data_IF_260299520258
#
_entry.id   IF_260299520258
#
_cell.length_a   1.000
_cell.length_b   1.000
_cell.length_c   1.000
_cell.angle_alpha   90.00
_cell.angle_beta   90.00
_cell.angle_gamma   90.00
#
_symmetry.space_group_name_H-M   'P 1'
#
loop_
_entity.id
_entity.type
_entity.pdbx_description
1 polymer ?
#
# COMPACT_ATOMS: atom_id res chain seq x y z
N UNK A 1 -9.90 27.81 33.86
CA UNK A 1 -9.65 28.93 32.82
C UNK A 1 -8.47 28.97 32.65
N UNK A 2 -7.95 28.26 32.25
CA UNK A 2 -5.81 27.84 31.57
C UNK A 2 -5.90 28.53 30.53
N UNK A 3 -4.78 29.36 30.62
CA UNK A 3 -4.55 30.23 29.31
C UNK A 3 -3.28 29.57 28.55
N UNK A 4 -3.30 29.00 27.66
CA UNK A 4 -2.63 28.06 26.85
C UNK A 4 -1.17 29.23 26.61
N UNK A 5 -0.34 28.66 27.46
CA UNK A 5 1.09 29.62 26.70
C UNK A 5 1.87 28.68 25.80
N UNK A 6 1.57 29.26 24.77
CA UNK A 6 2.54 29.43 23.21
C UNK A 6 4.14 30.04 23.71
N UNK A 7 4.69 29.04 23.15
CA UNK A 7 6.47 29.55 23.64
C UNK A 7 6.73 30.33 22.59
N UNK A 8 6.87 31.46 22.82
CA UNK A 8 7.09 32.57 21.93
C UNK A 8 9.04 31.89 21.37
N UNK A 9 9.26 31.76 20.41
CA UNK A 9 10.20 31.16 19.41
C UNK A 9 11.50 32.05 19.80
N UNK A 10 12.56 31.89 20.01
CA UNK A 10 13.54 32.35 20.79
C UNK A 10 14.70 33.15 19.48
N UNK A 11 15.06 34.83 19.53
CA UNK A 11 15.06 35.38 18.68
C UNK A 11 17.06 34.81 17.82
N UNK A 12 16.65 35.07 16.28
CA UNK A 12 17.72 33.70 15.67
C UNK A 12 19.01 34.81 16.04
N UNK A 13 19.86 34.13 16.67
CA UNK A 13 21.00 33.73 16.88
C UNK A 13 21.68 33.40 16.15
N UNK A 14 22.25 33.79 14.61
CA UNK A 14 23.63 33.08 14.53
C UNK A 14 24.31 32.25 14.54
N UNK A 15 23.88 31.16 13.74
CA UNK A 15 24.79 30.04 13.26
C UNK A 15 24.88 30.26 12.08
N UNK A 16 26.16 29.75 11.92
CA UNK A 16 26.89 30.00 10.70
C UNK A 16 26.00 29.10 9.35
N UNK A 17 25.27 29.96 9.09
CA UNK A 17 24.81 28.68 7.55
C UNK A 17 26.20 28.46 6.57
N UNK A 18 26.58 27.27 6.78
CA UNK A 18 27.13 26.66 5.10
C UNK A 18 26.38 27.71 3.89
N UNK A 19 27.52 27.57 2.54
CA UNK A 19 26.24 28.25 1.62
C UNK A 19 25.59 27.57 0.88
N UNK A 20 23.73 27.66 1.46
CA UNK A 20 23.22 27.17 0.46
C UNK A 20 22.95 27.47 -0.44
N UNK A 21 23.43 26.49 -2.05
CA UNK A 21 23.36 27.17 -3.26
C UNK A 21 22.01 27.61 -3.93
N UNK A 22 21.23 28.57 -4.41
CA UNK A 22 20.52 29.32 -4.45
C UNK A 22 19.75 28.45 -5.05
N UNK A 23 18.06 28.51 -5.18
CA UNK A 23 17.66 27.39 -5.24
C UNK A 23 17.44 27.49 -7.47
N UNK A 24 17.91 29.10 -7.83
CA UNK A 24 17.50 28.96 -8.93
C UNK A 24 18.84 28.34 -9.56
N UNK A 25 19.85 27.53 -9.28
CA UNK A 25 21.30 26.86 -9.21
C UNK A 25 20.62 25.59 -9.59
N UNK A 26 19.79 24.80 -8.62
CA UNK A 26 19.34 23.86 -8.58
C UNK A 26 18.46 23.46 -10.15
N UNK A 27 18.88 22.46 -10.72
CA UNK A 27 18.57 21.44 -11.66
C UNK A 27 17.21 21.17 -11.54
N UNK A 28 16.01 22.00 -12.80
CA UNK A 28 14.48 21.67 -12.90
C UNK A 28 14.46 20.12 -12.39
N UNK A 29 13.66 19.63 -11.50
CA UNK A 29 13.39 18.66 -11.24
C UNK A 29 12.06 18.11 -12.59
N UNK A 30 11.48 18.70 -13.00
CA UNK A 30 11.27 17.94 -14.49
C UNK A 30 11.76 17.60 -15.75
N UNK A 31 13.02 18.52 -15.53
CA UNK A 31 13.55 17.88 -16.76
C UNK A 31 13.93 16.45 -16.82
N UNK A 32 13.97 15.61 -15.47
CA UNK A 32 14.27 14.56 -15.33
C UNK A 32 13.16 13.83 -14.89
N UNK A 33 12.00 14.18 -14.84
CA UNK A 33 10.60 13.62 -14.65
C UNK A 33 10.19 12.86 -15.65
N UNK A 34 9.92 11.71 -15.97
CA UNK A 34 8.90 10.43 -16.36
C UNK A 34 7.54 11.30 -16.81
N UNK A 35 6.98 11.04 -17.98
CA UNK A 35 5.55 11.73 -18.10
C UNK A 35 4.27 11.32 -17.24
N UNK A 36 4.36 9.75 -16.98
CA UNK A 36 3.32 9.50 -15.30
C UNK A 36 3.57 10.27 -14.62
N UNK A 37 5.10 10.72 -13.99
CA UNK A 37 5.50 11.73 -12.63
C UNK A 37 4.71 12.97 -13.09
N UNK A 38 5.07 13.49 -14.01
CA UNK A 38 4.40 14.89 -14.30
C UNK A 38 2.81 15.06 -14.07
N UNK A 39 2.35 13.78 -14.51
CA UNK A 39 0.95 13.79 -14.56
C UNK A 39 0.55 13.90 -13.16
N UNK A 40 0.95 12.72 -12.16
CA UNK A 40 0.73 12.68 -10.82
C UNK A 40 1.18 14.01 -10.03
N UNK A 41 2.57 14.72 -10.66
CA UNK A 41 2.84 16.03 -9.69
C UNK A 41 1.09 17.12 -10.29
N UNK A 42 0.68 17.27 -10.99
CA UNK A 42 -0.01 17.57 -11.28
C UNK A 42 -1.16 17.65 -10.82
N UNK A 43 -1.70 16.24 -10.78
CA UNK A 43 -2.96 15.97 -10.29
C UNK A 43 -2.37 16.01 -8.88
N UNK A 44 -1.32 15.81 -7.78
CA UNK A 44 -1.36 16.13 -6.63
C UNK A 44 -1.16 17.70 -6.22
N UNK A 45 -0.72 18.34 -7.02
CA UNK A 45 -0.25 19.61 -6.83
C UNK A 45 -1.27 20.48 -6.02
N UNK A 46 -3.06 20.66 -6.39
CA UNK A 46 -4.28 21.37 -5.60
C UNK A 46 -3.83 21.17 -4.09
N UNK A 47 -3.41 19.51 -3.53
CA UNK A 47 -3.37 19.21 -2.30
C UNK A 47 -1.99 20.02 -1.53
N UNK A 48 -1.08 19.91 -1.99
CA UNK A 48 0.33 20.35 -2.15
C UNK A 48 0.02 21.84 -1.75
N UNK A 49 -0.31 22.76 -2.56
CA UNK A 49 -0.43 24.06 -2.63
C UNK A 49 -1.30 24.55 -1.43
N UNK A 50 -2.13 23.76 -1.07
CA UNK A 50 -3.16 23.89 -0.41
C UNK A 50 -3.08 23.67 1.34
N UNK A 51 -2.02 22.22 1.18
CA UNK A 51 -1.01 22.09 2.59
C UNK A 51 -0.12 23.05 2.80
N UNK A 52 0.24 23.95 2.02
CA UNK A 52 1.40 24.84 1.91
C UNK A 52 0.91 26.03 2.71
N UNK A 53 -0.66 26.27 2.22
CA UNK A 53 -0.94 27.18 2.94
C UNK A 53 -2.05 27.64 4.40
N UNK A 54 -2.51 26.35 4.94
CA UNK A 54 -2.93 26.14 5.74
C UNK A 54 -2.85 24.37 6.30
N UNK A 55 -3.34 24.19 7.34
CA UNK A 55 -2.82 22.75 7.88
C UNK A 55 -4.02 22.10 7.11
N UNK A 56 -3.96 21.44 6.44
CA UNK A 56 -4.91 20.52 5.68
C UNK A 56 -6.13 19.98 6.84
N UNK A 57 -7.56 20.06 6.55
CA UNK A 57 -8.46 19.39 7.82
C UNK A 57 -9.23 18.33 6.68
N UNK A 58 -9.85 17.46 6.98
CA UNK A 58 -10.36 16.05 6.84
C UNK A 58 -11.44 16.90 5.49
N UNK A 59 -12.05 18.00 5.49
CA UNK A 59 -12.83 18.42 4.75
C UNK A 59 -11.95 18.91 3.52
N UNK A 60 -10.37 19.22 3.79
CA UNK A 60 -9.88 19.36 2.46
C UNK A 60 -9.64 18.43 1.39
N UNK A 61 -10.00 17.19 1.95
CA UNK A 61 -9.24 15.83 1.42
C UNK A 61 -10.74 15.50 0.02
N UNK A 62 -10.65 14.75 -0.85
CA UNK A 62 -11.55 14.51 -1.86
C UNK A 62 -11.94 13.26 -1.22
N UNK A 63 -13.62 13.18 -0.36
CA UNK A 63 -14.31 12.45 0.08
C UNK A 63 -14.05 10.72 -0.58
N UNK A 64 -14.08 9.34 0.00
CA UNK A 64 -14.08 8.55 -0.67
C UNK A 64 -14.93 8.14 -1.46
N UNK A 65 -14.96 7.69 -2.21
CA UNK A 65 -15.87 7.09 -3.54
C UNK A 65 -16.82 6.45 -2.71
N UNK A 66 -18.33 7.25 -2.90
CA UNK A 66 -19.64 6.75 -2.21
C UNK A 66 -19.79 4.89 -2.17
N UNK A 67 -19.45 4.37 -3.55
CA UNK A 67 -19.09 3.01 -3.81
C UNK A 67 -18.55 2.14 -2.99
N UNK A 68 -17.02 2.76 -1.77
CA UNK A 68 -15.82 2.33 -1.23
C UNK A 68 -16.30 3.15 0.20
N UNK A 69 -16.87 3.55 0.54
CA UNK A 69 -17.72 4.44 2.17
C UNK A 69 -18.20 2.69 2.71
N UNK A 70 -17.26 3.31 4.28
CA UNK A 70 -17.84 1.84 5.23
C UNK A 70 -19.20 1.43 5.53
N UNK A 71 -19.89 3.41 5.09
CA UNK A 71 -21.12 3.24 5.52
C UNK A 71 -22.00 2.53 4.03
N UNK A 72 -21.69 2.50 3.40
CA UNK A 72 -22.28 2.48 2.17
C UNK A 72 -22.38 1.13 2.22
N UNK A 73 -20.93 0.52 2.47
CA UNK A 73 -20.63 -1.16 2.06
C UNK A 73 -21.64 -2.02 3.36
N UNK A 74 -21.71 -1.14 4.52
CA UNK A 74 -22.49 -1.88 5.47
C UNK A 74 -23.94 -1.94 5.29
N UNK A 75 -24.81 -0.60 4.97
CA UNK A 75 -25.73 -1.21 4.25
C UNK A 75 -26.28 -1.74 3.15
N UNK A 76 -25.69 -2.06 2.35
CA UNK A 76 -25.51 -2.86 1.60
C UNK A 76 -25.30 -4.68 1.95
N UNK A 77 -24.54 -4.78 2.83
CA UNK A 77 -24.07 -5.52 3.37
C UNK A 77 -25.38 -6.24 4.49
N UNK A 78 -25.91 -5.49 5.48
CA UNK A 78 -26.68 -5.91 6.40
C UNK A 78 -28.42 -5.71 5.69
N UNK A 79 -28.16 -5.36 4.43
CA UNK A 79 -29.51 -5.59 4.00
C UNK A 79 -29.42 -7.00 2.97
N UNK A 80 -28.32 -7.98 2.79
CA UNK A 80 -27.93 -9.04 2.33
C UNK A 80 -27.66 -9.70 3.27
N UNK A 81 -27.20 -9.48 4.86
CA UNK A 81 -26.98 -10.64 5.56
C UNK A 81 -28.41 -10.91 6.54
N UNK A 82 -28.31 -12.49 6.29
CA UNK A 82 -29.72 -13.06 7.38
C UNK A 82 -29.21 -14.59 8.25
N UNK A 83 -28.63 -13.81 9.49
CA UNK A 83 -28.42 -14.48 10.33
C UNK A 83 -29.12 -16.11 10.89
N UNK A 84 -30.35 -15.82 10.78
CA UNK A 84 -31.53 -16.97 10.90
C UNK A 84 -31.33 -17.87 9.56
N UNK A 85 -30.61 -17.45 8.26
CA UNK A 85 -31.04 -18.76 7.41
C UNK A 85 -30.13 -19.89 7.79
N UNK A 86 -30.21 -21.10 8.00
CA UNK A 86 -29.31 -21.64 7.71
C UNK A 86 -29.25 -22.32 6.00
N UNK A 87 -27.67 -22.35 5.45
CA UNK A 87 -27.88 -22.64 4.24
C UNK A 87 -27.46 -23.95 3.96
N UNK A 88 -27.94 -24.59 3.00
CA UNK A 88 -27.49 -26.46 2.56
C UNK A 88 -26.42 -26.08 2.94
N UNK A 89 -25.63 -26.92 2.97
CA UNK A 89 -24.31 -27.82 3.44
C UNK A 89 -23.57 -27.28 4.31
N UNK A 90 -23.74 -25.98 5.20
CA UNK A 90 -23.24 -25.67 6.22
C UNK A 90 -22.64 -24.26 5.96
N UNK A 91 -22.18 -23.94 4.61
CA UNK A 91 -21.56 -22.71 4.49
C UNK A 91 -22.80 -21.55 5.60
N UNK A 92 -21.20 -20.41 6.04
CA UNK A 92 -21.47 -19.30 6.88
C UNK A 92 -22.65 -18.52 6.22
N UNK A 93 -23.46 -18.12 7.39
CA UNK A 93 -24.40 -16.63 6.70
C UNK A 93 -23.59 -15.40 5.94
N UNK A 94 -22.84 -15.02 7.04
CA UNK A 94 -21.63 -13.63 6.64
C UNK A 94 -20.98 -14.38 5.05
N UNK A 95 -20.69 -15.68 5.24
CA UNK A 95 -20.12 -15.61 3.61
C UNK A 95 -20.88 -15.67 2.26
N UNK A 96 -22.16 -16.20 2.71
CA UNK A 96 -23.41 -16.29 1.44
C UNK A 96 -23.77 -14.52 1.23
N UNK A 97 -23.42 -13.79 2.29
CA UNK A 97 -24.16 -12.26 2.30
C UNK A 97 -22.98 -11.52 1.92
N UNK A 98 -21.30 -11.69 1.91
CA UNK A 98 -20.60 -11.46 0.98
C UNK A 98 -20.43 -11.64 -0.37
N UNK A 99 -20.63 -12.90 -0.53
CA UNK A 99 -21.04 -13.34 -2.32
C UNK A 99 -21.88 -12.55 -2.63
N UNK A 100 -23.25 -12.26 -2.40
CA UNK A 100 -24.18 -11.73 -2.82
C UNK A 100 -24.03 -10.53 -2.83
N UNK A 101 -23.30 -9.45 -1.99
CA UNK A 101 -22.88 -8.15 -2.11
C UNK A 101 -21.67 -7.42 -2.55
N UNK A 102 -21.13 -8.70 -3.26
CA UNK A 102 -19.92 -8.78 -4.37
C UNK A 102 -19.58 -9.58 -5.63
N UNK A 103 -21.32 -9.91 -5.82
CA UNK A 103 -21.42 -10.55 -7.16
C UNK A 103 -20.85 -10.27 -8.07
N UNK A 104 -20.98 -8.90 -8.45
CA UNK A 104 -20.45 -8.75 -9.90
C UNK A 104 -19.02 -7.93 -10.00
N UNK A 105 -18.40 -8.26 -8.50
CA UNK A 105 -16.97 -7.83 -8.55
C UNK A 105 -16.27 -9.42 -8.77
N UNK A 106 -16.67 -10.08 -7.86
CA UNK A 106 -16.81 -11.55 -8.07
C UNK A 106 -17.08 -12.08 -9.10
N UNK A 107 -17.93 -11.83 -10.04
CA UNK A 107 -18.29 -12.60 -11.26
C UNK A 107 -17.25 -11.71 -12.27
N UNK A 108 -16.86 -10.51 -12.35
CA UNK A 108 -15.34 -10.38 -13.12
C UNK A 108 -14.30 -10.74 -12.47
N UNK A 109 -13.96 -10.87 -11.30
CA UNK A 109 -12.35 -11.29 -11.15
C UNK A 109 -12.80 -13.27 -11.65
N UNK A 110 -13.85 -14.16 -11.34
CA UNK A 110 -13.99 -15.38 -12.15
C UNK A 110 -14.17 -15.14 -13.33
N UNK A 111 -14.58 -14.37 -14.20
CA UNK A 111 -14.84 -14.01 -15.55
C UNK A 111 -13.19 -14.15 -16.08
N UNK A 112 -12.05 -13.12 -15.00
CA UNK A 112 -11.15 -13.25 -15.61
C UNK A 112 -10.38 -14.25 -15.12
N UNK A 113 -10.31 -15.26 -14.68
CA UNK A 113 -9.81 -16.60 -14.21
C UNK A 113 -10.33 -17.74 -15.46
N UNK A 114 -11.19 -17.36 -15.59
CA UNK A 114 -11.47 -18.67 -16.61
C UNK A 114 -10.86 -18.34 -18.08
N UNK A 115 -10.64 -17.14 -18.16
CA UNK A 115 -10.08 -16.24 -19.24
C UNK A 115 -8.60 -16.61 -19.40
N UNK A 116 -7.86 -16.49 -18.11
CA UNK A 116 -6.28 -16.79 -17.50
C UNK A 116 -6.40 -18.63 -17.81
N UNK A 117 -7.30 -19.54 -17.15
CA UNK A 117 -7.05 -20.98 -17.44
C UNK A 117 -7.29 -21.00 -19.16
N UNK A 118 -8.53 -20.45 -19.90
CA UNK A 118 -9.00 -20.71 -20.85
C UNK A 118 -6.92 -20.11 -22.01
N UNK A 119 -6.46 -19.14 -21.67
CA UNK A 119 -5.09 -18.51 -22.36
C UNK A 119 -4.23 -19.66 -21.39
N UNK A 120 -3.60 -20.43 -20.56
CA UNK A 120 -2.62 -21.40 -20.54
C UNK A 120 -2.71 -22.61 -21.27
N UNK A 121 -4.33 -23.08 -20.90
CA UNK A 121 -4.71 -24.47 -22.25
C UNK A 121 -4.43 -23.83 -23.71
N UNK A 122 -4.59 -22.79 -24.25
CA UNK A 122 -4.39 -22.73 -25.44
C UNK A 122 -3.05 -22.55 -26.07
N UNK A 123 -1.97 -22.29 -24.70
CA UNK A 123 -0.50 -22.12 -25.08
C UNK A 123 -0.26 -23.54 -25.40
N UNK A 124 -0.71 -24.34 -24.61
CA UNK A 124 -0.32 -25.66 -24.87
C UNK A 124 -0.29 -26.16 -26.13
N UNK A 125 -1.84 -25.83 -26.54
CA UNK A 125 -2.21 -26.16 -28.01
C UNK A 125 -1.34 -25.65 -29.13
N UNK A 126 -1.21 -24.28 -28.95
CA UNK A 126 -0.47 -22.93 -30.10
C UNK A 126 1.42 -23.95 -30.04
N UNK A 127 1.83 -24.17 -28.89
CA UNK A 127 3.27 -24.70 -28.93
C UNK A 127 3.18 -26.22 -30.15
N UNK A 128 2.34 -26.28 -29.90
CA UNK A 128 2.42 -28.35 -30.25
C UNK A 128 2.08 -28.16 -32.22
N UNK A 129 1.02 -27.56 -32.48
CA UNK A 129 0.85 -26.18 -33.66
C UNK A 129 1.95 -25.66 -34.39
N UNK A 130 2.53 -24.69 -33.42
CA UNK A 130 4.00 -24.24 -34.22
C UNK A 130 5.08 -25.16 -34.52
N UNK A 131 4.82 -26.27 -33.40
CA UNK A 131 6.44 -27.10 -33.87
C UNK A 131 5.81 -28.49 -34.75
N UNK A 132 4.40 -28.51 -34.89
CA UNK A 132 3.63 -29.48 -36.12
C UNK A 132 4.22 -28.45 -37.56
N UNK A 133 4.07 -26.97 -37.57
CA UNK A 133 4.18 -26.25 -38.11
C UNK A 133 5.67 -26.33 -39.08
N UNK A 134 6.76 -26.27 -37.97
CA UNK A 134 8.11 -26.23 -38.46
C UNK A 134 8.48 -27.88 -38.95
N UNK A 135 7.85 -28.89 -38.23
CA UNK A 135 8.14 -30.56 -39.08
C UNK A 135 7.44 -30.55 -40.57
N UNK A 136 6.49 -29.65 -40.88
CA UNK A 136 5.86 -29.86 -41.95
C UNK A 136 4.64 -30.69 -42.25
N UNK A 137 4.07 -30.64 -40.87
CA UNK A 137 2.60 -31.48 -40.66
C UNK A 137 1.45 -30.70 -40.85
N UNK A 138 0.38 -31.58 -40.80
CA UNK A 138 -0.43 -30.22 -40.67
C UNK A 138 -0.95 -30.44 -39.85
N UNK A 139 -1.07 -29.00 -39.29
CA UNK A 139 -1.57 -28.10 -38.03
C UNK A 139 -2.88 -28.32 -37.40
N UNK A 140 -3.49 -28.41 -36.63
CA UNK A 140 -4.38 -28.51 -35.29
C UNK A 140 -5.29 -27.43 -35.83
N UNK A 141 -5.04 -26.67 -36.56
CA UNK A 141 -5.82 -24.88 -36.56
C UNK A 141 -5.77 -24.37 -38.49
N UNK A 142 -5.27 -25.69 -39.42
CA UNK A 142 -4.64 -25.25 -40.68
C UNK A 142 -4.77 -24.12 -41.00
N UNK A 143 -3.70 -23.45 -40.21
CA UNK A 143 -3.35 -22.28 -40.95
C UNK A 143 -2.03 -21.96 -41.39
N UNK A 144 -1.88 -21.01 -42.75
CA UNK A 144 -0.89 -21.15 -43.60
C UNK A 144 -0.04 -20.24 -43.73
N UNK A 145 -0.13 -19.69 -41.79
CA UNK A 145 1.05 -18.68 -41.88
C UNK A 145 1.04 -18.81 -40.46
N UNK A 146 2.15 -19.21 -40.28
CA UNK A 146 3.43 -19.75 -38.98
C UNK A 146 3.45 -17.82 -38.10
N UNK A 147 3.58 -16.85 -38.62
CA UNK A 147 3.48 -15.44 -38.09
C UNK A 147 2.17 -15.46 -37.28
N UNK A 148 0.67 -15.89 -37.37
CA UNK A 148 -0.23 -15.95 -36.80
C UNK A 148 -0.19 -16.60 -35.39
N UNK A 149 0.50 -18.01 -35.85
CA UNK A 149 0.56 -18.64 -34.32
C UNK A 149 1.67 -18.30 -33.66
N UNK A 150 2.41 -17.16 -33.78
CA UNK A 150 3.62 -16.66 -33.08
C UNK A 150 3.23 -15.56 -32.25
N UNK A 151 2.09 -14.91 -33.02
CA UNK A 151 1.27 -13.51 -32.58
C UNK A 151 0.05 -14.22 -31.44
N UNK A 152 -0.70 -15.17 -31.69
CA UNK A 152 -1.26 -16.04 -30.50
C UNK A 152 -0.66 -16.25 -29.14
N UNK A 153 0.73 -17.00 -29.61
CA UNK A 153 1.29 -17.51 -28.81
C UNK A 153 1.97 -16.43 -27.78
N UNK A 154 2.53 -15.04 -28.15
CA UNK A 154 3.02 -13.92 -27.24
C UNK A 154 1.75 -13.04 -26.75
N UNK A 155 0.38 -13.49 -26.77
CA UNK A 155 -0.68 -12.59 -26.31
C UNK A 155 -0.92 -13.37 -25.16
N UNK A 156 -0.88 -15.10 -25.60
CA UNK A 156 -1.55 -15.92 -24.73
C UNK A 156 -0.23 -15.62 -23.48
N UNK A 157 1.06 -15.63 -23.87
CA UNK A 157 1.75 -15.78 -23.00
C UNK A 157 2.01 -14.55 -22.01
N UNK A 158 1.69 -13.08 -22.73
CA UNK A 158 1.68 -11.75 -21.90
C UNK A 158 0.48 -12.18 -20.67
N UNK A 159 -0.54 -12.48 -21.14
CA UNK A 159 -1.87 -12.75 -20.33
C UNK A 159 -1.28 -13.84 -19.24
N UNK A 160 -0.62 -14.80 -19.41
CA UNK A 160 -0.25 -15.19 -18.60
C UNK A 160 0.79 -15.08 -17.75
N UNK A 161 1.80 -14.69 -18.11
CA UNK A 161 2.73 -13.25 -17.32
C UNK A 161 1.90 -12.40 -16.40
N UNK A 162 1.15 -11.85 -16.30
CA UNK A 162 0.22 -11.05 -16.19
C UNK A 162 -0.80 -11.03 -15.28
N UNK A 163 -1.03 -11.94 -15.39
CA UNK A 163 -1.58 -12.85 -14.12
C UNK A 163 -0.98 -13.77 -12.84
N UNK A 164 -0.12 -14.35 -13.42
CA UNK A 164 1.08 -15.32 -12.95
C UNK A 164 1.80 -14.55 -11.69
N UNK A 165 2.01 -13.15 -12.29
CA UNK A 165 2.57 -11.66 -11.57
C UNK A 165 1.81 -11.56 -10.04
N UNK A 166 0.53 -11.12 -10.81
CA UNK A 166 -0.61 -10.95 -9.38
C UNK A 166 -0.78 -11.60 -8.40
N UNK A 167 -0.72 -12.67 -8.67
CA UNK A 167 -1.22 -14.24 -8.36
C UNK A 167 0.51 -14.26 -7.21
N UNK A 168 1.29 -14.21 -7.45
CA UNK A 168 2.73 -14.36 -6.91
C UNK A 168 2.60 -12.83 -5.51
N UNK A 169 1.78 -11.80 -6.17
CA UNK A 169 1.98 -10.84 -4.92
C UNK A 169 0.67 -10.71 -4.49
N UNK A 170 -0.64 -11.83 -4.53
CA UNK A 170 -1.14 -12.30 -3.58
C UNK A 170 -0.71 -13.17 -2.40
N UNK A 171 -0.08 -13.61 -2.69
CA UNK A 171 0.39 -15.11 -1.40
C UNK A 171 1.41 -15.01 -0.76
N UNK A 172 2.30 -13.72 -0.79
CA UNK A 172 2.69 -13.22 -0.07
C UNK A 172 2.27 -12.42 0.88
N UNK A 173 1.38 -12.23 0.88
CA UNK A 173 0.33 -11.11 2.15
C UNK A 173 -0.67 -12.12 3.27
N UNK A 174 -0.74 -13.28 2.81
CA UNK A 174 -1.61 -13.72 3.54
C UNK A 174 -0.85 -14.51 5.08
N UNK A 175 0.19 -14.61 5.29
CA UNK A 175 1.38 -15.29 5.93
C UNK A 175 1.22 -14.48 7.59
N UNK A 176 0.94 -13.20 7.20
CA UNK A 176 1.23 -12.16 8.33
C UNK A 176 -0.06 -11.95 9.39
N UNK A 177 -1.19 -12.43 9.25
CA UNK A 177 -2.14 -12.45 9.90
C UNK A 177 -2.92 -13.20 10.65
N UNK A 178 -1.85 -14.49 10.83
CA UNK A 178 -2.27 -15.88 11.57
C UNK A 178 -2.12 -15.83 12.89
N UNK A 179 -1.08 -14.61 13.76
CA UNK A 179 -0.71 -14.45 14.44
C UNK A 179 -1.50 -13.79 15.54
N UNK A 180 -2.91 -12.94 15.33
CA UNK A 180 -3.61 -12.04 16.17
C UNK A 180 -4.11 -13.88 16.81
N UNK A 181 -4.16 -14.22 18.19
CA UNK A 181 -4.36 -15.45 18.91
C UNK A 181 -5.37 -15.63 19.37
N UNK A 182 -6.44 -14.90 18.51
CA UNK A 182 -8.08 -15.36 18.21
C UNK A 182 -8.63 -15.73 16.98
N UNK A 183 -8.19 -15.65 16.00
CA UNK A 183 -8.69 -16.26 14.82
C UNK A 183 -9.31 -14.72 14.09
N UNK A 184 -9.91 -15.39 12.83
CA UNK A 184 -10.80 -14.62 12.23
C UNK A 184 -12.25 -14.58 12.89
N UNK A 185 -12.75 -15.40 13.87
CA UNK A 185 -13.48 -15.66 14.57
C UNK A 185 -13.88 -14.72 15.84
N UNK A 186 -13.12 -13.90 16.08
CA UNK A 186 -13.17 -13.33 16.91
C UNK A 186 -14.35 -12.06 17.12
N UNK A 187 -15.17 -11.59 17.50
CA UNK A 187 -16.23 -11.07 17.82
C UNK A 187 -15.76 -9.22 18.33
N UNK A 188 -15.77 -8.72 17.82
CA UNK A 188 -15.46 -7.01 17.77
C UNK A 188 -16.52 -5.78 18.32
N UNK A 189 -16.38 -5.77 19.40
CA UNK A 189 -17.58 -5.01 20.21
C UNK A 189 -17.34 -3.44 19.41
N UNK A 190 -18.74 -2.62 19.38
CA UNK A 190 -18.85 -1.35 18.92
C UNK A 190 -17.97 -0.41 19.16
N UNK A 191 -17.09 0.34 18.11
CA UNK A 191 -15.86 0.59 18.31
C UNK A 191 -14.40 -0.09 18.72
N UNK A 192 -14.55 -1.20 18.84
CA UNK A 192 -13.35 -1.64 18.88
C UNK A 192 -12.93 -1.87 20.31
N UNK A 193 -14.15 -1.85 21.33
CA UNK A 193 -13.35 -1.41 22.43
C UNK A 193 -13.19 -2.78 23.72
N UNK A 194 -13.52 -3.66 22.78
CA UNK A 194 -12.16 -4.66 22.97
C UNK A 194 -10.92 -5.60 22.88
N UNK A 195 -10.65 -4.58 21.74
CA UNK A 195 -9.20 -4.82 21.52
C UNK A 195 -8.57 -3.64 21.63
N UNK A 196 -6.75 -4.39 22.31
CA UNK A 196 -5.89 -2.97 22.60
C UNK A 196 -5.27 -2.42 21.42
N UNK A 197 -5.10 -0.95 21.86
CA UNK A 197 -4.91 0.09 20.78
C UNK A 197 -3.41 -0.77 19.34
N UNK A 198 -2.67 -1.71 19.99
CA UNK A 198 -1.96 -2.14 19.00
C UNK A 198 -2.64 -3.17 18.25
N UNK A 199 -3.50 -4.17 18.82
CA UNK A 199 -4.32 -5.06 18.21
C UNK A 199 -5.43 -4.17 16.98
N UNK A 200 -5.83 -3.55 17.26
CA UNK A 200 -6.46 -2.18 16.33
C UNK A 200 -6.09 -1.54 15.09
N UNK A 201 -4.41 -1.26 15.42
CA UNK A 201 -3.55 -1.06 14.66
C UNK A 201 -3.02 -2.16 13.50
N UNK A 202 -2.78 -3.15 14.11
CA UNK A 202 -2.42 -4.62 13.40
C UNK A 202 -3.77 -4.85 12.56
N UNK A 203 -4.99 -4.37 12.72
CA UNK A 203 -6.23 -4.79 11.67
C UNK A 203 -6.56 -3.67 11.20
N UNK A 204 -5.43 -2.59 11.11
CA UNK A 204 -5.91 -1.13 9.74
C UNK A 204 -4.96 -1.40 9.01
N UNK A 205 -3.48 -2.04 9.62
CA UNK A 205 -2.59 -2.62 8.80
C UNK A 205 -2.86 -3.99 7.91
N UNK A 206 -3.70 -4.93 8.07
CA UNK A 206 -4.21 -5.86 7.15
C UNK A 206 -5.47 -4.94 6.37
N UNK A 207 -6.49 -4.25 6.60
CA UNK A 207 -7.05 -3.32 5.88
C UNK A 207 -6.08 -2.84 4.89
N UNK A 208 -4.97 -2.09 5.04
CA UNK A 208 -3.94 -1.31 3.95
C UNK A 208 -3.54 -2.69 3.26
N UNK A 209 -2.96 -3.92 3.33
CA UNK A 209 -2.67 -4.94 2.86
C UNK A 209 -3.68 -5.85 2.09
N UNK A 210 -4.98 -5.54 2.46
CA UNK A 210 -6.23 -6.22 1.52
C UNK A 210 -6.52 -5.57 0.34
N UNK A 211 -6.27 -4.00 0.52
CA UNK A 211 -6.26 -3.08 0.17
C UNK A 211 -5.83 -3.08 -1.68
N UNK A 212 -4.77 -3.56 -1.46
CA UNK A 212 -3.35 -3.87 -2.11
C UNK A 212 -3.12 -1.97 -2.94
N UNK A 213 -2.62 -1.37 -1.60
CA UNK A 213 -2.87 -0.04 -2.21
C UNK A 213 -1.12 0.27 -3.19
N UNK A 214 -0.82 0.81 -3.81
CA UNK A 214 0.94 0.92 -4.37
C UNK A 214 1.63 2.24 -3.33
N UNK A 215 0.80 2.44 -2.64
CA UNK A 215 1.43 3.94 -1.73
C UNK A 215 0.73 3.73 -1.14
N UNK A 216 1.63 3.55 0.39
CA UNK A 216 0.92 3.75 2.09
C UNK A 216 1.88 4.27 2.79
N UNK A 217 0.66 5.20 3.56
CA UNK A 217 0.96 5.95 4.47
C UNK A 217 0.63 5.67 5.59
N UNK A 218 1.49 5.68 6.72
CA UNK A 218 1.28 5.04 7.80
C UNK A 218 2.13 6.52 9.07
N UNK A 219 1.01 7.52 9.25
CA UNK A 219 0.97 8.13 10.42
C UNK A 219 0.84 7.27 11.53
N UNK A 220 1.96 7.38 12.08
CA UNK A 220 2.70 7.50 13.97
C UNK A 220 1.91 5.56 14.22
N UNK A 221 1.95 5.02 12.96
CA UNK A 221 1.45 3.55 12.84
C UNK A 221 1.79 2.65 14.52
N UNK A 222 2.78 3.17 15.18
CA UNK A 222 3.16 2.25 15.89
C UNK A 222 3.66 3.17 17.62
N UNK A 223 2.82 4.17 17.84
CA UNK A 223 2.09 4.79 18.91
C UNK A 223 1.63 3.99 19.31
N UNK A 224 1.91 4.20 21.15
CA UNK A 224 0.94 3.87 22.33
C UNK A 224 1.25 2.26 22.06
N UNK A 225 2.06 1.45 21.36
CA UNK A 225 1.96 0.10 21.65
C UNK A 225 3.22 -0.78 22.15
N UNK A 226 3.44 -1.88 22.90
CA UNK A 226 4.37 -2.62 23.43
C UNK A 226 5.26 -2.76 22.14
N UNK A 227 6.62 -3.07 23.07
CA UNK A 227 7.92 -3.40 22.54
C UNK A 227 7.77 -4.91 21.75
N UNK A 228 6.62 -5.48 22.09
CA UNK A 228 6.74 -6.47 21.31
C UNK A 228 5.57 -7.12 20.03
N UNK A 229 4.68 -5.97 20.16
CA UNK A 229 3.54 -5.54 19.32
C UNK A 229 4.09 -4.59 18.32
N UNK A 230 5.09 -3.79 18.28
CA UNK A 230 6.01 -2.87 17.81
C UNK A 230 6.95 -3.70 16.86
N UNK A 231 7.67 -4.68 17.00
CA UNK A 231 8.18 -5.26 16.47
C UNK A 231 7.71 -6.33 15.49
N UNK A 232 6.72 -6.94 15.67
CA UNK A 232 5.86 -7.56 14.82
C UNK A 232 4.79 -6.73 13.73
N UNK A 233 5.14 -5.14 14.32
CA UNK A 233 4.11 -4.36 12.92
C UNK A 233 5.53 -4.08 12.18
N UNK A 234 6.13 -3.64 12.93
CA UNK A 234 7.59 -3.37 12.11
C UNK A 234 7.74 -4.92 10.73
N UNK A 235 8.29 -6.10 11.20
CA UNK A 235 7.94 -6.97 10.36
C UNK A 235 7.32 -7.20 9.98
N UNK A 236 5.76 -6.95 9.79
CA UNK A 236 4.93 -6.88 9.24
C UNK A 236 4.74 -6.23 7.97
N UNK A 237 4.68 -5.05 8.56
CA UNK A 237 5.12 -3.75 7.44
C UNK A 237 6.44 -3.75 6.66
N UNK A 238 7.61 -4.76 6.85
CA UNK A 238 8.52 -4.56 6.10
C UNK A 238 8.43 -5.71 4.54
N UNK A 239 7.77 -6.80 5.55
CA UNK A 239 7.61 -8.74 4.67
C UNK A 239 6.51 -7.79 3.72
N UNK A 240 5.55 -7.23 4.17
CA UNK A 240 4.39 -7.09 2.90
C UNK A 240 4.36 -6.44 2.26
N UNK A 241 4.99 -5.28 2.69
CA UNK A 241 5.10 -3.81 1.56
C UNK A 241 6.53 -3.72 0.61
N UNK A 242 7.11 -4.38 0.72
CA UNK A 242 8.85 -5.01 0.06
C UNK A 242 8.71 -4.28 -1.22
N UNK A 243 7.45 -4.46 -1.75
CA UNK A 243 6.98 -3.87 -3.45
C UNK A 243 6.25 -2.47 -3.71
N UNK A 244 6.05 -2.24 -2.82
CA UNK A 244 5.19 -0.89 -2.26
C UNK A 244 6.09 0.28 -1.92
N UNK A 245 5.24 1.84 -2.27
CA UNK A 245 6.55 3.10 -2.19
C UNK A 245 5.59 3.15 -0.29
N UNK A 246 6.30 3.02 0.96
CA UNK A 246 5.83 3.13 2.26
C UNK A 246 6.08 4.75 2.55
N UNK A 247 5.26 5.30 3.15
CA UNK A 247 5.76 6.28 3.79
C UNK A 247 5.61 6.40 5.11
N UNK A 248 6.20 6.60 6.30
CA UNK A 248 6.25 6.48 7.61
C UNK A 248 6.39 7.97 8.24
N UNK A 249 5.29 8.58 8.93
CA UNK A 249 5.54 8.94 9.91
C UNK A 249 6.06 8.54 10.90
N UNK A 250 7.10 8.88 11.50
CA UNK A 250 7.04 8.22 13.41
C UNK A 250 8.10 9.41 13.64
N UNK A 251 7.97 9.26 15.54
CA UNK A 251 8.62 9.79 16.55
C UNK A 251 9.39 9.35 17.09
N UNK A 252 9.60 7.88 16.53
CA UNK A 252 10.29 6.82 17.52
C UNK A 252 11.56 6.66 16.59
N UNK A 253 13.14 6.50 17.01
CA UNK A 253 13.77 6.58 15.55
C UNK A 253 14.10 4.76 15.32
N UNK A 254 13.57 4.02 16.18
CA UNK A 254 13.72 2.31 16.32
C UNK A 254 12.69 1.49 14.85
N UNK A 255 11.47 2.75 14.86
CA UNK A 255 10.42 2.48 13.75
C UNK A 255 11.41 3.30 12.25
N UNK A 256 12.11 3.55 12.12
CA UNK A 256 12.51 4.66 11.26
C UNK A 256 13.96 4.05 10.91
N UNK A 257 14.50 3.35 11.58
CA UNK A 257 15.88 2.64 11.28
C UNK A 257 16.07 1.62 9.84
N UNK A 258 15.18 0.84 9.45
CA UNK A 258 15.04 0.07 8.21
C UNK A 258 14.68 0.93 6.88
N UNK A 259 13.86 2.34 7.22
CA UNK A 259 13.61 3.17 5.94
C UNK A 259 14.90 3.02 4.88
N UNK A 260 14.66 3.05 3.62
CA UNK A 260 15.68 3.66 2.65
C UNK A 260 16.27 5.01 2.72
N UNK A 261 15.16 5.49 3.05
CA UNK A 261 15.81 6.94 3.27
C UNK A 261 14.74 8.04 4.13
N UNK A 262 15.32 8.79 5.21
CA UNK A 262 14.81 9.37 6.10
C UNK A 262 14.39 10.90 5.53
N UNK A 263 13.75 11.60 5.77
CA UNK A 263 13.21 13.26 5.67
C UNK A 263 13.08 13.65 7.11
N UNK A 264 14.07 14.31 7.93
CA UNK A 264 14.11 15.04 8.95
C UNK A 264 13.51 16.56 8.29
N UNK A 265 12.11 16.78 9.12
CA UNK A 265 11.18 18.44 9.45
C UNK A 265 11.48 18.96 10.37
N UNK A 266 12.18 20.31 10.04
CA UNK A 266 11.57 21.34 11.26
C UNK A 266 11.43 22.54 10.60
N UNK A 267 10.35 23.16 11.07
CA UNK A 267 9.56 24.71 10.91
C UNK A 267 8.88 24.28 9.57
N UNK A 268 8.17 23.21 9.26
CA UNK A 268 7.97 23.05 7.52
C UNK A 268 8.66 22.72 6.84
N UNK A 269 9.85 22.87 7.17
CA UNK A 269 10.81 22.22 5.83
C UNK A 269 11.93 21.10 6.13
N UNK A 270 12.28 20.77 5.38
CA UNK A 270 13.53 19.09 5.46
C UNK A 270 14.47 20.12 5.37
N UNK A 271 14.76 20.01 6.34
CA UNK A 271 16.64 19.89 6.83
C UNK A 271 17.42 19.22 6.43
N UNK A 272 16.89 17.73 6.52
CA UNK A 272 17.94 16.56 6.29
C UNK A 272 17.10 15.67 5.35
N UNK A 273 18.22 15.13 4.37
CA UNK A 273 17.31 14.22 3.41
C UNK A 273 18.65 12.95 2.91
N UNK A 274 18.45 11.79 3.78
CA UNK A 274 19.27 10.86 3.38
C UNK A 274 19.20 9.28 3.63
N UNK A 275 19.92 8.33 3.73
CA UNK A 275 19.79 6.93 4.10
C UNK A 275 20.45 7.24 5.66
N UNK A 276 19.47 6.32 6.64
CA UNK A 276 19.88 6.46 8.04
C UNK A 276 21.35 6.30 8.91
N UNK A 277 22.06 5.34 8.10
CA UNK A 277 23.56 5.61 8.25
C UNK A 277 24.42 6.46 7.51
N UNK A 278 24.08 7.21 6.82
CA UNK A 278 24.76 8.66 6.54
C UNK A 278 24.55 9.47 7.28
N UNK A 279 23.35 9.95 8.01
CA UNK A 279 22.41 10.66 8.70
C UNK A 279 23.02 10.50 10.45
N UNK A 280 23.32 9.59 10.37
CA UNK A 280 24.02 8.53 11.57
C UNK A 280 25.66 9.10 11.57
N UNK A 281 26.17 9.08 10.91
CA UNK A 281 27.14 9.52 10.78
C UNK A 281 28.01 10.80 10.71
N UNK A 282 27.06 11.94 10.42
CA UNK A 282 27.01 12.80 11.35
C UNK A 282 26.89 13.54 12.18
N UNK A 283 28.07 14.03 13.19
CA UNK A 283 27.77 14.22 14.87
C UNK A 283 26.97 15.29 15.24
N UNK A 284 26.15 16.01 14.11
CA UNK A 284 25.79 17.51 14.51
C UNK A 284 24.55 17.16 13.27
N UNK A 285 24.03 16.34 12.78
CA UNK A 285 22.75 16.37 12.05
C UNK A 285 21.80 16.34 13.33
N UNK A 286 20.75 16.90 13.01
CA UNK A 286 19.17 16.95 13.52
C UNK A 286 19.13 15.41 13.73
N UNK A 287 19.01 14.76 13.34
CA UNK A 287 19.20 13.26 12.82
C UNK A 287 19.64 12.67 14.28
N UNK A 288 20.71 12.81 13.97
CA UNK A 288 21.60 12.44 15.51
C UNK A 288 21.39 12.94 16.57
N UNK A 289 20.74 14.23 16.70
CA UNK A 289 20.25 14.83 17.89
C UNK A 289 18.88 14.00 18.27
N UNK A 290 17.97 13.95 17.40
CA UNK A 290 16.74 12.62 17.88
C UNK A 290 17.02 11.03 18.60
N UNK A 291 18.43 11.06 17.33
CA UNK A 291 18.73 9.65 18.28
C UNK A 291 19.19 9.84 19.16
N UNK A 292 20.05 10.50 19.64
CA UNK A 292 20.50 10.74 21.28
C UNK A 292 19.29 11.29 22.26
N UNK A 293 18.63 11.71 21.81
CA UNK A 293 16.66 11.79 22.40
C UNK A 293 16.10 10.47 23.11
N UNK A 294 16.09 9.90 21.83
CA UNK A 294 15.36 8.42 21.85
C UNK A 294 16.16 7.02 22.25
N UNK A 295 17.36 7.69 22.13
CA UNK A 295 18.22 6.18 23.13
C UNK A 295 18.49 6.30 24.49
N UNK A 296 17.87 6.83 25.22
CA UNK A 296 17.91 7.36 26.79
C UNK A 296 16.72 6.64 27.37
N UNK A 297 16.33 5.49 27.56
CA UNK A 297 15.45 4.35 27.74
C UNK A 297 15.80 2.91 27.88
#
# INVERSE_FOLDING_TARGET
>A
MDQGHYVQAPDAHESAKAPSIPFSQLPNPLAKASLPSVVFAQWIQPMISLGSRRILELEDVWPPCPRDESEALEKRFERAYDPNHRFIFGISPVFMAYVKVFRADLAIVLAGCVVYVLALGLQTYVTRALLEFLNGEENVFHISSGYWLMAMMTSSSLVAVRADLERAQSGAHGRSFASLGAGLDFEVAEGGDNLSVGQRQLICIGRALLKDSKIVVLDEATANVDTATDALIQTTIKETFEDKTVLIIAHRINTIMHCDKIAVMDAGRVVEFDPPTALLAQPHSAFTALANRSGSA
#
